data_IF_487002817824
#
_entry.id   IF_487002817824
#
_cell.length_a   1.000
_cell.length_b   1.000
_cell.length_c   1.000
_cell.angle_alpha   90.00
_cell.angle_beta   90.00
_cell.angle_gamma   90.00
#
_symmetry.space_group_name_H-M   'P 1'
#
loop_
_entity.id
_entity.type
_entity.pdbx_description
1 polymer ?
#
# COMPACT_ATOMS: atom_id res chain seq x y z
N UNK A 1 6.22 -4.38 -0.80
CA UNK A 1 5.56 -5.80 -0.05
C UNK A 1 4.47 -6.23 -1.07
N UNK A 2 4.02 -5.31 -2.05
CA UNK A 2 2.22 -5.33 -2.64
C UNK A 2 3.17 -6.37 -3.98
N UNK A 3 4.48 -5.72 -4.55
CA UNK A 3 5.11 -6.80 -5.54
C UNK A 3 5.33 -7.84 -4.99
N UNK A 4 6.00 -8.39 -3.61
CA UNK A 4 6.24 -9.54 -3.22
C UNK A 4 4.99 -10.49 -3.45
N UNK A 5 4.25 -10.04 -2.42
CA UNK A 5 2.66 -10.89 -2.13
C UNK A 5 2.59 -11.30 -3.74
N UNK A 6 2.83 -10.50 -4.64
CA UNK A 6 2.06 -10.20 -6.45
C UNK A 6 3.31 -11.84 -7.34
N UNK A 7 4.44 -11.76 -6.60
CA UNK A 7 5.37 -12.84 -6.97
C UNK A 7 5.04 -14.35 -6.55
N UNK A 8 4.74 -14.23 -5.12
CA UNK A 8 4.73 -15.32 -4.28
C UNK A 8 3.50 -16.04 -5.50
N UNK A 9 2.15 -15.41 -5.48
CA UNK A 9 1.34 -16.03 -5.94
C UNK A 9 1.82 -16.17 -7.59
N UNK A 10 2.13 -15.50 -8.53
CA UNK A 10 2.52 -15.52 -9.82
C UNK A 10 3.66 -15.65 -9.99
N UNK A 11 4.93 -16.49 -9.61
CA UNK A 11 6.35 -16.64 -9.91
C UNK A 11 6.38 -16.40 -11.35
N UNK A 12 5.80 -16.95 -12.09
CA UNK A 12 5.88 -17.25 -13.73
C UNK A 12 5.73 -16.63 -14.15
N UNK A 13 5.28 -15.13 -13.76
CA UNK A 13 4.47 -13.70 -14.70
C UNK A 13 5.59 -12.81 -15.46
N UNK A 14 5.69 -12.05 -15.94
CA UNK A 14 6.31 -11.05 -16.59
C UNK A 14 5.78 -9.77 -16.02
N UNK A 15 6.93 -8.74 -15.71
CA UNK A 15 6.32 -7.78 -15.23
C UNK A 15 7.27 -6.32 -15.14
N UNK A 16 6.33 -5.32 -15.20
CA UNK A 16 7.26 -3.79 -15.53
C UNK A 16 6.92 -3.04 -14.29
N UNK A 17 7.54 -3.04 -13.33
CA UNK A 17 7.76 -2.33 -12.32
C UNK A 17 7.97 -0.47 -12.37
N UNK A 18 7.36 0.31 -12.00
CA UNK A 18 8.00 1.58 -11.74
C UNK A 18 7.65 2.05 -10.71
N UNK A 19 8.97 2.78 -10.34
CA UNK A 19 9.14 3.22 -8.86
C UNK A 19 8.65 4.76 -9.27
N UNK A 20 7.99 5.49 -8.73
CA UNK A 20 8.08 7.20 -8.87
C UNK A 20 8.56 7.56 -7.60
N UNK A 21 10.08 7.39 -7.46
CA UNK A 21 10.77 8.15 -6.32
C UNK A 21 10.99 8.94 -6.14
N UNK A 22 11.22 9.73 -7.48
CA UNK A 22 11.69 11.39 -7.37
C UNK A 22 10.20 12.35 -7.32
N UNK A 23 9.15 11.77 -7.46
CA UNK A 23 7.88 12.33 -6.72
C UNK A 23 7.30 11.98 -5.44
N UNK A 24 8.14 11.23 -4.98
CA UNK A 24 7.46 10.29 -3.58
C UNK A 24 7.63 11.55 -2.64
N UNK A 25 7.15 11.75 -0.88
CA UNK A 25 5.80 10.77 -0.95
C UNK A 25 4.80 11.77 -1.73
N UNK A 26 3.71 10.46 -1.71
CA UNK A 26 2.32 11.31 -2.42
C UNK A 26 1.29 11.61 -1.19
N UNK A 27 1.79 11.47 0.19
CA UNK A 27 0.43 11.92 0.91
C UNK A 27 0.35 13.18 0.76
N UNK A 28 1.04 14.42 0.88
CA UNK A 28 0.99 15.73 1.06
C UNK A 28 0.52 16.31 -0.28
N UNK A 29 0.79 15.39 -1.62
CA UNK A 29 0.59 15.98 -3.05
C UNK A 29 -1.24 16.46 -3.50
N UNK A 30 -1.08 17.39 -4.09
CA UNK A 30 -2.62 17.53 -4.31
C UNK A 30 -2.93 16.17 -5.53
N UNK A 31 -4.72 16.34 -5.08
CA UNK A 31 -4.95 15.43 -6.85
C UNK A 31 -4.82 15.50 -7.52
N UNK A 32 -4.78 16.43 -8.47
CA UNK A 32 -4.77 16.92 -9.32
C UNK A 32 -2.78 16.35 -10.06
N UNK A 33 -2.05 16.93 -9.32
CA UNK A 33 -0.92 16.41 -9.74
C UNK A 33 -0.61 14.72 -9.42
N UNK A 34 -1.04 14.30 -8.30
CA UNK A 34 -1.35 12.46 -8.56
C UNK A 34 -1.92 11.81 -9.59
N UNK A 35 -3.12 12.32 -10.43
CA UNK A 35 -3.71 11.96 -11.30
C UNK A 35 -3.27 12.04 -12.50
N UNK A 36 -2.56 13.31 -12.91
CA UNK A 36 -1.50 13.66 -13.56
C UNK A 36 -0.33 12.72 -13.86
N UNK A 37 0.00 12.45 -12.69
CA UNK A 37 1.87 11.18 -12.27
C UNK A 37 0.85 10.19 -12.96
N UNK A 38 -0.12 9.73 -12.43
CA UNK A 38 -0.72 8.72 -12.61
C UNK A 38 -1.07 7.95 -14.11
N UNK A 39 -1.61 9.08 -14.86
CA UNK A 39 -1.82 8.97 -15.94
C UNK A 39 -0.42 8.82 -17.00
N UNK A 40 0.33 9.69 -17.05
CA UNK A 40 1.67 9.26 -17.29
C UNK A 40 2.38 8.21 -17.26
N UNK A 41 2.60 7.51 -15.89
CA UNK A 41 2.97 6.02 -15.38
C UNK A 41 2.02 5.11 -16.15
N UNK A 42 1.25 5.45 -16.17
CA UNK A 42 0.17 4.17 -16.73
C UNK A 42 -0.10 4.11 -18.70
N UNK A 43 0.25 5.37 -19.29
CA UNK A 43 0.54 5.61 -20.64
C UNK A 43 2.05 4.67 -20.71
N UNK A 44 3.09 5.12 -19.89
CA UNK A 44 4.51 4.20 -20.16
C UNK A 44 4.18 3.11 -19.98
N UNK A 45 3.38 2.59 -19.08
CA UNK A 45 3.37 1.01 -18.68
C UNK A 45 2.58 0.53 -19.96
N UNK A 46 1.41 0.82 -20.44
CA UNK A 46 0.61 0.38 -21.45
C UNK A 46 1.48 0.73 -22.70
N UNK A 47 2.30 1.50 -22.91
CA UNK A 47 3.19 1.56 -24.31
C UNK A 47 4.15 0.56 -24.22
N UNK A 48 4.35 -0.30 -23.15
CA UNK A 48 5.71 -1.60 -22.72
C UNK A 48 4.52 -2.77 -23.27
N UNK A 49 3.47 -2.88 -23.26
CA UNK A 49 2.70 -3.83 -23.37
C UNK A 49 1.84 -4.31 -22.05
N UNK A 50 1.68 -3.76 -20.79
CA UNK A 50 0.91 -4.10 -19.61
C UNK A 50 -0.58 -4.13 -20.21
N UNK A 51 -0.90 -5.20 -19.42
CA UNK A 51 -2.30 -5.65 -19.76
C UNK A 51 -3.40 -4.95 -18.55
N UNK A 52 -2.46 -5.88 -17.56
CA UNK A 52 -3.54 -5.09 -16.17
C UNK A 52 -1.88 -3.97 -15.28
N UNK A 53 -2.19 -2.93 -15.00
CA UNK A 53 -1.78 -2.60 -13.74
C UNK A 53 -2.68 -2.29 -12.66
N UNK A 54 -1.37 -2.42 -11.69
CA UNK A 54 -1.66 -2.64 -10.20
C UNK A 54 -1.33 -1.36 -9.58
N UNK A 55 -1.95 -0.34 -8.51
CA UNK A 55 -1.43 0.72 -8.37
C UNK A 55 -1.23 0.55 -6.84
N UNK A 56 -0.06 0.28 -6.46
CA UNK A 56 0.02 -0.27 -5.30
C UNK A 56 0.68 1.34 -4.74
N UNK A 57 -0.49 1.76 -4.32
CA UNK A 57 -0.68 2.87 -3.27
C UNK A 57 -1.54 3.12 -3.33
N UNK A 58 -2.22 3.66 -1.34
CA UNK A 58 -3.41 3.84 -1.42
C UNK A 58 -3.54 5.10 -1.57
N UNK A 59 -2.79 6.15 -1.33
CA UNK A 59 -3.00 7.31 -1.46
C UNK A 59 -3.01 7.18 -3.28
N UNK A 60 -2.51 7.03 -4.57
CA UNK A 60 -2.94 7.45 -5.79
C UNK A 60 -4.02 6.42 -6.05
N UNK A 61 -3.92 5.51 -5.33
CA UNK A 61 -5.48 4.55 -5.85
C UNK A 61 -6.49 5.15 -5.21
N UNK A 62 -6.64 6.16 -3.86
CA UNK A 62 -7.58 7.05 -3.51
C UNK A 62 -7.69 8.14 -4.35
N UNK A 63 -7.03 8.85 -5.36
CA UNK A 63 -6.85 10.00 -6.10
C UNK A 63 -7.37 9.58 -7.47
N UNK A 64 -6.29 8.86 -7.82
CA UNK A 64 -6.33 8.55 -9.55
C UNK A 64 -6.99 7.29 -9.90
N UNK A 65 -7.68 6.28 -9.23
CA UNK A 65 -8.11 4.57 -9.97
C UNK A 65 -9.48 5.27 -10.33
N UNK A 66 -10.93 5.89 -9.91
CA UNK A 66 -11.02 6.45 -10.85
C UNK A 66 -11.42 6.99 -12.35
N UNK A 67 -10.67 7.70 -12.42
CA UNK A 67 -10.13 8.64 -13.70
C UNK A 67 -9.61 8.17 -14.41
N UNK A 68 -8.26 7.01 -14.02
CA UNK A 68 -7.91 5.62 -14.85
C UNK A 68 -8.38 4.75 -15.25
N UNK A 69 -9.36 4.19 -14.38
CA UNK A 69 -10.16 3.25 -15.23
C UNK A 69 -11.35 3.47 -16.31
N UNK A 70 -11.58 5.11 -16.09
CA UNK A 70 -12.41 5.86 -17.53
C UNK A 70 -11.27 5.87 -18.71
N UNK A 71 -10.15 5.94 -18.61
CA UNK A 71 -9.35 6.70 -19.44
C UNK A 71 -8.75 5.79 -20.27
N UNK A 72 -8.25 4.65 -20.01
CA UNK A 72 -8.07 3.72 -20.05
C UNK A 72 -8.57 2.05 -20.58
N UNK A 73 -7.78 1.47 -21.54
CA UNK A 73 -8.95 0.10 -21.95
C UNK A 73 -7.88 -0.55 -20.60
N UNK A 74 -7.23 -1.03 -20.05
CA UNK A 74 -6.52 -1.94 -19.31
C UNK A 74 -6.97 -1.88 -18.09
N UNK A 75 -7.39 -2.87 -17.25
CA UNK A 75 -7.82 -3.33 -15.63
C UNK A 75 -6.75 -2.82 -15.02
N UNK A 76 -7.34 -1.73 -13.90
CA UNK A 76 -6.88 -1.18 -12.70
C UNK A 76 -7.04 -1.67 -11.61
N UNK A 77 -5.88 -2.35 -10.95
CA UNK A 77 -5.89 -2.97 -9.35
C UNK A 77 -5.69 -1.87 -8.66
N UNK A 78 -6.43 -1.27 -7.74
CA UNK A 78 -6.26 -0.24 -6.90
C UNK A 78 -6.14 -1.32 -5.62
N UNK A 79 -5.33 -0.31 -4.37
CA UNK A 79 -5.36 -0.77 -2.60
C UNK A 79 -5.58 0.15 -1.95
N UNK A 80 -6.78 -0.53 -1.21
CA UNK A 80 -7.31 0.76 0.10
C UNK A 80 -6.80 -0.04 1.68
N UNK A 81 -7.02 0.88 2.44
CA UNK A 81 -6.68 0.14 3.96
C UNK A 81 -7.71 -0.58 4.15
N UNK A 82 -7.41 -1.50 4.66
CA UNK A 82 -7.99 -3.03 5.39
C UNK A 82 -8.92 -2.80 6.34
N UNK A 83 -9.81 -1.98 6.09
CA UNK A 83 -10.77 -1.42 7.31
C UNK A 83 -11.77 -2.59 7.77
N UNK A 84 -12.76 -3.31 6.26
CA UNK A 84 -13.08 -4.16 6.79
C UNK A 84 -12.94 -5.64 7.28
N UNK A 85 -11.73 -6.40 7.20
CA UNK A 85 -11.63 -7.18 7.60
C UNK A 85 -10.59 -6.92 9.17
N UNK A 86 -10.10 -5.54 9.51
CA UNK A 86 -9.82 -5.26 10.37
C UNK A 86 -11.13 -4.96 11.57
N UNK A 87 -12.43 -4.26 11.05
CA UNK A 87 -13.42 -4.34 12.18
C UNK A 87 -14.13 -6.10 12.72
N UNK A 88 -13.88 -7.01 11.82
CA UNK A 88 -14.34 -8.33 11.80
C UNK A 88 -13.35 -9.00 12.09
N UNK A 89 -12.12 -8.64 12.70
CA UNK A 89 -11.10 -9.56 13.84
C UNK A 89 -10.63 -8.66 14.53
N UNK A 90 -11.21 -7.23 15.18
CA UNK A 90 -10.81 -7.01 16.31
C UNK A 90 -11.52 -7.24 17.77
N UNK A 91 -11.62 -7.59 18.57
CA UNK A 91 -12.05 -8.35 19.60
C UNK A 91 -12.25 -6.85 20.90
N UNK A 92 -11.70 -5.82 20.99
CA UNK A 92 -11.76 -4.83 21.50
C UNK A 92 -13.00 -3.71 20.90
N UNK A 93 -13.48 -3.99 19.87
CA UNK A 93 -13.92 -2.94 19.23
C UNK A 93 -13.45 -2.04 18.86
N UNK A 94 -11.96 -1.85 18.90
CA UNK A 94 -11.06 -0.50 18.64
C UNK A 94 -10.36 -0.58 17.89
N UNK A 95 -10.19 -0.48 16.33
CA UNK A 95 -9.50 -0.40 15.05
C UNK A 95 -8.69 0.51 15.10
N UNK A 96 -7.35 0.51 15.56
CA UNK A 96 -6.27 1.70 14.68
C UNK A 96 -6.07 2.01 13.10
N UNK A 97 -5.56 3.10 12.88
CA UNK A 97 -5.54 2.84 10.98
C UNK A 97 -4.35 4.22 11.09
N UNK A 98 -3.46 3.28 10.50
CA UNK A 98 -2.20 4.36 10.36
C UNK A 98 -2.14 4.37 8.47
N UNK A 99 -1.71 5.83 8.54
CA UNK A 99 -2.43 5.98 6.83
C UNK A 99 -1.65 7.63 6.52
N UNK A 100 -1.10 7.77 5.71
CA UNK A 100 -1.02 8.92 4.99
C UNK A 100 -2.18 10.15 5.13
N UNK A 101 -1.70 11.54 5.23
CA UNK A 101 -3.45 12.32 5.56
C UNK A 101 -3.89 12.52 4.11
N UNK A 102 -3.46 12.16 3.12
CA UNK A 102 -4.15 12.42 1.64
C UNK A 102 -4.68 10.94 2.04
N UNK A 103 -4.66 9.79 2.27
CA UNK A 103 -5.03 8.97 2.32
C UNK A 103 -6.60 9.01 3.47
N UNK A 104 -6.23 9.37 4.85
CA UNK A 104 -7.29 9.68 5.47
C UNK A 104 -8.45 10.56 5.16
N UNK A 105 -7.90 11.93 4.04
CA UNK A 105 -8.84 12.47 3.58
C UNK A 105 -9.77 12.25 2.79
N UNK A 106 -9.21 10.93 1.92
CA UNK A 106 -9.66 10.74 0.71
C UNK A 106 -11.32 9.90 1.16
N UNK A 107 -12.47 10.48 0.22
CA UNK A 107 -13.48 10.15 -0.18
C UNK A 107 -13.79 9.05 0.02
N UNK A 108 -13.64 7.96 -0.97
CA UNK A 108 -13.53 6.04 -0.74
C UNK A 108 -12.69 5.82 0.41
N UNK A 109 -12.10 6.21 1.37
CA UNK A 109 -11.47 5.79 2.66
C UNK A 109 -12.25 6.40 3.25
N UNK A 110 -13.23 7.31 3.34
CA UNK A 110 -14.33 8.33 4.55
C UNK A 110 -15.63 7.37 4.20
N UNK A 111 -15.96 6.98 3.11
CA UNK A 111 -17.10 6.02 3.03
C UNK A 111 -16.81 4.84 3.77
N UNK A 112 -15.67 4.10 3.28
CA UNK A 112 -15.39 2.59 3.94
C UNK A 112 -15.76 2.95 4.99
N UNK A 113 -15.02 4.06 6.01
CA UNK A 113 -14.81 3.72 7.45
C UNK A 113 -16.14 4.23 7.63
N UNK A 114 -17.25 4.84 7.79
CA UNK A 114 -18.24 5.55 7.61
C UNK A 114 -19.52 3.80 7.43
N UNK A 115 -19.25 2.99 6.48
CA UNK A 115 -20.05 1.75 6.13
C UNK A 115 -19.56 0.93 7.48
N UNK A 116 -18.69 0.60 7.89
CA UNK A 116 -17.71 -0.45 8.99
C UNK A 116 -17.42 0.40 10.42
N UNK A 117 -17.86 1.76 10.78
CA UNK A 117 -17.69 2.24 12.33
C UNK A 117 -19.47 2.14 12.67
N UNK A 118 -20.41 1.41 12.16
CA UNK A 118 -21.62 1.28 13.09
C UNK A 118 -20.91 0.12 13.86
N UNK A 119 -20.19 -0.83 14.14
CA UNK A 119 -19.94 -2.05 15.06
C UNK A 119 -18.30 -1.34 16.20
N UNK A 120 -17.81 -0.66 15.43
CA UNK A 120 -16.34 -0.47 15.74
C UNK A 120 -15.91 0.92 15.94
N UNK A 121 -15.47 0.97 16.88
CA UNK A 121 -14.74 2.53 16.83
C UNK A 121 -12.95 2.23 16.18
N UNK A 122 -13.63 3.08 15.08
CA UNK A 122 -11.92 3.68 14.30
C UNK A 122 -11.35 5.11 14.61
N UNK A 123 -10.02 4.56 15.40
CA UNK A 123 -9.36 5.58 15.52
C UNK A 123 -7.46 5.89 14.35
N UNK A 124 -7.92 7.01 14.14
CA UNK A 124 -6.57 7.44 12.69
C UNK A 124 -5.50 8.28 13.01
N UNK A 125 -4.71 7.75 13.13
CA UNK A 125 -3.51 8.56 12.70
C UNK A 125 -2.75 8.82 11.78
N UNK A 126 -2.24 9.19 11.29
CA UNK A 126 -0.75 9.72 10.33
C UNK A 126 0.33 9.40 10.87
N UNK A 127 1.22 8.28 9.90
CA UNK A 127 2.55 7.61 10.39
C UNK A 127 3.64 9.10 9.62
N UNK A 128 3.60 9.75 10.59
CA UNK A 128 4.45 10.86 10.58
C UNK A 128 5.92 10.39 10.68
N UNK A 129 6.60 10.73 8.87
CA UNK A 129 7.81 10.57 8.47
C UNK A 129 8.27 8.95 8.22
N UNK A 130 7.12 7.90 8.53
CA UNK A 130 7.16 6.73 8.16
C UNK A 130 7.72 6.73 6.96
N UNK A 131 7.01 7.32 6.08
CA UNK A 131 7.44 6.95 4.50
C UNK A 131 9.54 7.53 4.20
N UNK A 132 9.40 8.50 4.56
CA UNK A 132 10.85 9.13 4.74
C UNK A 132 11.86 8.23 5.00
N UNK A 133 11.46 7.55 6.22
CA UNK A 133 12.56 6.26 6.85
C UNK A 133 12.60 5.16 6.04
N UNK A 134 11.48 4.89 4.99
CA UNK A 134 11.48 3.52 4.61
C UNK A 134 12.05 3.55 3.36
N UNK A 135 12.48 4.83 2.45
CA UNK A 135 12.64 5.44 1.50
C UNK A 135 14.60 5.82 1.89
N UNK A 136 14.56 5.93 3.09
CA UNK A 136 16.19 5.61 3.40
C UNK A 136 16.48 4.58 4.12
N UNK A 137 15.79 3.42 3.61
CA UNK A 137 16.33 2.35 4.33
C UNK A 137 16.49 1.88 5.35
N UNK A 138 15.95 3.42 6.24
CA UNK A 138 16.04 2.88 7.74
C UNK A 138 14.53 2.28 8.36
N UNK A 139 14.17 0.80 8.77
CA UNK A 139 13.57 0.38 9.47
C UNK A 139 13.71 -0.30 10.91
N UNK A 140 14.82 0.01 11.11
CA UNK A 140 15.01 -0.34 12.82
C UNK A 140 16.15 0.32 13.18
N UNK A 141 16.14 0.38 14.45
CA UNK A 141 17.07 1.35 15.69
C UNK A 141 16.02 2.27 16.27
N UNK A 142 16.77 3.10 17.64
CA UNK A 142 16.23 3.88 18.52
C UNK A 142 15.42 5.21 17.67
N UNK A 143 16.11 5.50 16.75
CA UNK A 143 15.32 6.38 15.97
C UNK A 143 13.93 6.29 15.19
N UNK A 144 13.83 5.38 14.72
CA UNK A 144 12.96 4.41 13.99
C UNK A 144 11.88 4.16 15.03
N UNK A 145 12.06 3.27 16.02
CA UNK A 145 11.52 2.84 17.31
C UNK A 145 10.24 4.02 18.26
N UNK A 146 11.35 5.35 18.41
CA UNK A 146 10.87 6.82 18.71
C UNK A 146 9.80 7.23 17.94
N UNK A 147 9.89 7.38 16.41
CA UNK A 147 8.97 8.00 15.81
C UNK A 147 8.05 7.09 15.55
N UNK A 148 8.10 5.40 15.56
CA UNK A 148 6.66 4.84 15.74
C UNK A 148 6.05 4.80 16.60
N UNK A 149 6.66 4.43 18.13
CA UNK A 149 6.16 4.85 19.07
C UNK A 149 5.31 6.07 19.21
N UNK A 150 5.49 7.11 18.81
CA UNK A 150 4.89 8.57 18.68
C UNK A 150 3.48 8.50 17.76
N UNK A 151 3.72 7.54 16.91
CA UNK A 151 2.30 7.31 15.69
C UNK A 151 1.45 6.61 16.58
N UNK A 152 2.06 5.76 16.94
CA UNK A 152 1.42 3.72 17.17
C UNK A 152 0.75 4.15 18.75
N UNK A 153 1.29 4.91 19.34
CA UNK A 153 0.50 5.15 21.03
C UNK A 153 -1.15 5.79 21.25
N UNK A 154 -0.90 6.80 20.20
CA UNK A 154 -2.85 7.30 20.54
C UNK A 154 -3.55 6.42 19.98
N UNK A 155 -2.96 5.06 19.49
CA UNK A 155 -4.46 3.99 18.75
C UNK A 155 -4.25 3.41 19.82
N UNK A 156 -3.24 2.90 20.69
CA UNK A 156 -3.04 2.05 21.87
C UNK A 156 -3.79 2.24 22.79
N UNK A 157 -3.63 3.69 23.19
CA UNK A 157 -4.48 4.47 24.73
C UNK A 157 -6.09 4.31 23.97
N UNK A 158 -5.92 4.66 22.93
CA UNK A 158 -7.83 4.65 22.79
C UNK A 158 -8.63 3.18 22.94
N UNK A 159 -7.42 1.65 22.76
CA UNK A 159 -7.74 0.38 22.96
C UNK A 159 -7.42 -0.16 21.70
N UNK A 160 -6.83 0.07 20.79
CA UNK A 160 -6.76 -0.50 19.34
C UNK A 160 -5.85 -1.77 19.44
N UNK A 161 -6.59 -3.40 19.21
CA UNK A 161 -5.78 -4.39 19.05
C UNK A 161 -5.89 -5.07 17.96
N UNK A 162 -5.79 -4.23 16.70
CA UNK A 162 -5.78 -4.05 15.21
C UNK A 162 -5.50 -3.08 14.68
N UNK A 163 -4.64 -3.00 14.05
CA UNK A 163 -4.12 -1.64 13.39
C UNK A 163 -3.54 -1.99 11.86
N UNK A 164 -4.54 -0.99 11.11
CA UNK A 164 -4.31 -1.25 9.69
C UNK A 164 -3.20 -0.16 9.09
N UNK A 165 -2.11 -1.30 8.37
CA UNK A 165 -1.18 -0.28 7.80
C UNK A 165 -1.82 0.11 6.22
N UNK A 166 -2.01 1.36 6.44
CA UNK A 166 -2.83 2.20 5.31
C UNK A 166 -2.04 2.65 4.18
N UNK A 167 -0.82 2.61 4.36
CA UNK A 167 0.86 2.94 3.35
C UNK A 167 1.51 1.76 3.01
N UNK A 168 1.90 1.71 2.11
CA UNK A 168 2.58 0.59 1.11
C UNK A 168 4.34 0.56 1.90
N UNK A 169 4.83 1.76 2.35
CA UNK A 169 5.92 1.63 3.36
C UNK A 169 6.09 1.16 4.54
N UNK A 170 5.04 0.91 5.28
CA UNK A 170 4.18 0.77 6.92
C UNK A 170 4.73 -0.59 7.23
N UNK A 171 4.55 -1.68 6.21
CA UNK A 171 4.35 -3.17 6.55
C UNK A 171 6.23 -3.25 6.81
N UNK A 172 7.55 -2.29 6.51
CA UNK A 172 8.67 -2.69 6.68
C UNK A 172 8.59 -1.70 8.19
N UNK A 173 8.42 -1.18 8.67
CA UNK A 173 7.78 -0.82 9.72
C UNK A 173 7.20 -1.70 11.33
N UNK A 174 6.77 -2.97 10.56
CA UNK A 174 5.83 -4.22 11.07
C UNK A 174 6.47 -4.36 12.58
N UNK A 175 7.57 -4.44 12.86
CA UNK A 175 8.65 -5.16 13.98
C UNK A 175 8.23 -3.99 14.74
N UNK A 176 9.16 -2.62 14.52
CA UNK A 176 8.80 -1.67 15.53
C UNK A 176 7.51 -1.09 15.74
N UNK A 177 6.40 -1.32 15.25
CA UNK A 177 5.10 -0.95 15.06
C UNK A 177 4.73 -2.47 16.84
N UNK A 178 4.82 -3.23 16.42
CA UNK A 178 4.77 -4.70 17.46
C UNK A 178 5.62 -4.24 18.33
N UNK A 179 7.24 -3.70 18.28
CA UNK A 179 7.97 -3.46 19.40
C UNK A 179 6.75 -2.40 20.15
N UNK A 180 6.40 -1.13 19.70
CA UNK A 180 5.72 -0.35 20.33
C UNK A 180 4.99 -0.97 21.49
N UNK A 181 3.82 -1.76 20.62
CA UNK A 181 2.18 -2.12 21.41
C UNK A 181 2.67 -2.88 22.14
N UNK A 182 3.88 -3.74 22.58
CA UNK A 182 4.66 -5.00 23.56
C UNK A 182 4.19 -4.44 25.14
N UNK A 183 4.18 -3.51 25.56
CA UNK A 183 3.59 -2.63 26.69
C UNK A 183 2.11 -2.78 26.71
N UNK A 184 1.09 -2.97 25.88
CA UNK A 184 -0.27 -2.85 26.28
C UNK A 184 -1.20 -4.24 25.58
N UNK A 185 -0.18 -5.29 24.95
CA UNK A 185 -0.78 -6.29 24.81
C UNK A 185 -0.35 -6.92 23.41
N UNK A 186 -0.77 -7.86 22.82
CA UNK A 186 -1.02 -8.13 21.31
C UNK A 186 -1.51 -7.39 20.24
N UNK A 187 -0.99 -6.84 19.74
CA UNK A 187 -1.58 -5.93 17.97
C UNK A 187 -1.78 -6.83 17.04
N UNK A 188 -2.93 -6.63 16.47
CA UNK A 188 -2.60 -7.64 15.01
C UNK A 188 -2.70 -6.33 13.97
N UNK A 189 -1.52 -6.88 13.03
CA UNK A 189 -1.42 -5.64 12.16
C UNK A 189 -2.25 -6.59 10.93
N UNK A 190 -2.79 -5.55 10.15
CA UNK A 190 -3.72 -6.08 8.82
C UNK A 190 -3.22 -5.30 7.51
N UNK A 191 -1.94 -5.93 6.87
CA UNK A 191 -1.26 -5.21 5.56
C UNK A 191 -2.58 -5.92 4.44
N UNK A 192 -3.20 -4.95 3.51
CA UNK A 192 -3.62 -5.01 2.44
C UNK A 192 -2.98 -5.92 1.06
N UNK A 193 -1.75 -5.93 1.46
CA UNK A 193 -1.14 -6.06 -0.07
C UNK A 193 -1.39 -7.69 -0.32
N UNK A 194 -1.48 -8.73 0.67
CA UNK A 194 -2.04 -9.75 0.16
C UNK A 194 -2.90 -10.16 -0.19
N UNK A 195 -4.12 -9.11 0.08
CA UNK A 195 -5.60 -8.43 -1.07
C UNK A 195 -5.71 -8.32 -2.31
N UNK A 196 -4.64 -7.50 -2.22
CA UNK A 196 -3.98 -6.88 -3.89
C UNK A 196 -3.86 -8.56 -5.21
N UNK A 197 -2.92 -8.60 -3.95
CA UNK A 197 -2.41 -9.50 -5.05
C UNK A 197 -3.16 -10.96 -5.43
N UNK A 198 -4.40 -11.31 -4.35
CA UNK A 198 -5.39 -12.25 -4.75
C UNK A 198 -6.51 -11.57 -5.47
N UNK A 199 -6.55 -10.45 -5.40
CA UNK A 199 -7.60 -9.57 -6.65
C UNK A 199 -6.96 -9.50 -7.94
N UNK A 200 -5.70 -9.36 -8.23
CA UNK A 200 -5.02 -9.74 -9.16
C UNK A 200 -5.18 -11.05 -9.99
N UNK A 201 -5.13 -12.35 -9.32
CA UNK A 201 -4.95 -13.52 -9.93
C UNK A 201 -6.80 -13.56 -10.22
N UNK A 202 -7.63 -13.17 -9.49
CA UNK A 202 -9.00 -13.02 -9.49
C UNK A 202 -9.32 -12.34 -11.22
N UNK A 203 -8.71 -11.03 -10.86
CA UNK A 203 -8.93 -10.52 -12.34
C UNK A 203 -8.38 -11.04 -12.95
N UNK A 204 -7.23 -11.72 -13.62
CA UNK A 204 -6.60 -11.86 -14.47
C UNK A 204 -7.27 -13.58 -14.73
N UNK A 205 -7.89 -14.72 -14.03
CA UNK A 205 -8.68 -15.51 -14.67
C UNK A 205 -9.76 -15.17 -15.22
N UNK A 206 -10.84 -14.13 -14.88
CA UNK A 206 -11.89 -13.50 -15.11
C UNK A 206 -11.45 -13.27 -16.45
N UNK A 207 -10.13 -12.41 -17.00
CA UNK A 207 -10.31 -11.89 -18.13
C UNK A 207 -9.35 -12.84 -19.20
N UNK A 208 -9.53 -14.37 -19.11
CA UNK A 208 -9.08 -15.30 -19.31
C UNK A 208 -7.11 -14.86 -19.76
N UNK A 209 -6.44 -13.93 -19.26
CA UNK A 209 -5.12 -13.94 -18.95
C UNK A 209 -4.04 -15.09 -18.28
N UNK A 210 -3.61 -15.38 -19.26
CA UNK A 210 -2.60 -16.62 -18.57
C UNK A 210 -1.99 -16.18 -17.36
N UNK A 211 -1.53 -17.01 -16.44
CA UNK A 211 -0.63 -16.92 -15.28
C UNK A 211 0.74 -17.49 -15.22
N UNK A 212 1.30 -17.59 -16.58
CA UNK A 212 2.71 -18.07 -16.79
C UNK A 212 2.61 -17.70 -17.81
N UNK A 213 4.11 -16.67 -18.16
CA UNK A 213 4.67 -16.30 -19.53
C UNK A 213 5.24 -17.46 -20.81
N UNK A 214 4.37 -17.92 -21.36
CA UNK A 214 5.49 -18.78 -22.41
C UNK A 214 6.39 -19.07 -23.01
N UNK A 215 7.38 -17.74 -23.28
CA UNK A 215 8.80 -17.65 -23.42
C UNK A 215 9.63 -17.65 -22.21
N UNK A 216 9.22 -17.67 -20.71
CA UNK A 216 10.01 -17.24 -19.47
C UNK A 216 9.16 -16.16 -19.39
N UNK A 217 9.30 -15.61 -17.95
CA UNK A 217 9.31 -14.24 -17.19
C UNK A 217 10.25 -13.72 -17.60
N UNK A 218 10.40 -12.52 -17.58
CA UNK A 218 10.90 -11.02 -17.27
C UNK A 218 10.71 -9.87 -16.28
N UNK A 219 11.34 -9.16 -15.79
CA UNK A 219 10.80 -8.10 -14.72
C UNK A 219 11.42 -6.92 -15.52
N UNK A 220 11.08 -6.32 -16.00
CA UNK A 220 11.83 -4.81 -16.00
C UNK A 220 11.32 -3.76 -14.80
N UNK A 221 12.30 -3.13 -14.40
CA UNK A 221 12.48 -1.91 -13.22
C UNK A 221 12.83 -0.39 -14.00
N UNK A 222 11.70 0.18 -13.37
CA UNK A 222 11.92 1.35 -13.99
C UNK A 222 11.44 2.56 -12.82
N UNK A 223 12.00 3.52 -12.93
CA UNK A 223 12.78 4.65 -12.07
C UNK A 223 12.05 5.76 -12.26
N UNK A 224 11.50 7.11 -11.80
CA UNK A 224 11.36 8.28 -12.48
C UNK A 224 12.62 9.21 -11.26
N UNK A 225 13.35 8.37 -10.51
CA UNK A 225 14.32 8.47 -10.16
C UNK A 225 16.08 8.20 -10.01
N UNK A 226 16.59 8.32 -9.20
CA UNK A 226 17.59 7.00 -8.96
C UNK A 226 17.25 6.09 -9.09
N UNK A 227 17.98 5.11 -10.15
CA UNK A 227 17.78 3.61 -10.39
C UNK A 227 18.39 2.68 -9.22
N UNK A 228 19.45 3.35 -8.46
CA UNK A 228 20.27 2.67 -7.54
C UNK A 228 19.25 2.57 -6.10
N UNK A 229 18.30 3.43 -5.79
CA UNK A 229 17.50 3.25 -4.63
C UNK A 229 16.26 2.40 -5.44
N UNK A 230 15.99 1.69 -5.91
CA UNK A 230 15.32 1.16 -6.77
C UNK A 230 15.40 -0.25 -6.95
N UNK A 231 17.59 -0.35 -6.87
CA UNK A 231 17.60 -1.54 -7.22
C UNK A 231 17.70 -1.70 -5.58
N UNK A 232 18.09 -1.14 -4.42
CA UNK A 232 18.27 -1.66 -3.25
C UNK A 232 16.90 -1.86 -2.77
N UNK A 233 15.85 -1.19 -2.90
CA UNK A 233 14.14 -1.87 -2.28
C UNK A 233 13.84 -2.92 -2.93
N UNK A 234 14.42 -3.20 -4.43
CA UNK A 234 13.88 -4.63 -4.80
C UNK A 234 14.61 -6.15 -4.38
N UNK A 235 16.10 -5.80 -4.01
CA UNK A 235 17.05 -6.74 -3.65
C UNK A 235 16.53 -7.08 -2.20
N UNK A 236 15.29 -6.02 -1.01
CA UNK A 236 14.89 -6.43 -0.01
C UNK A 236 13.74 -6.82 -0.24
N UNK A 237 12.81 -7.25 -1.37
CA UNK A 237 11.85 -7.04 -1.73
C UNK A 237 11.59 -9.10 -1.77
N UNK A 238 12.60 -9.19 -3.08
CA UNK A 238 12.45 -10.74 -4.06
C UNK A 238 13.83 -11.96 -2.89
#
# INVERSE_FOLDING_TARGET
MVFREIRRLLPEQSYIYFSDNAHCPYGEKSCEYIIERAREISSFLISKGAEIIVVACNTATAAAISVLREEFPVKFIGMEPAIKPAALNTRTGVVGVLATAGTLKAVKYLDTREKYSGGVRIVEHVGQGFVELVERGETSGPEVERIVAESVRPLLDAGADTIVLGCTHYPFLADAIRKAAASVGEVTLIDPAPAVARQLVKVMTEQGISMETPDGFSIELHSSGDPACLISTYNELV
#
